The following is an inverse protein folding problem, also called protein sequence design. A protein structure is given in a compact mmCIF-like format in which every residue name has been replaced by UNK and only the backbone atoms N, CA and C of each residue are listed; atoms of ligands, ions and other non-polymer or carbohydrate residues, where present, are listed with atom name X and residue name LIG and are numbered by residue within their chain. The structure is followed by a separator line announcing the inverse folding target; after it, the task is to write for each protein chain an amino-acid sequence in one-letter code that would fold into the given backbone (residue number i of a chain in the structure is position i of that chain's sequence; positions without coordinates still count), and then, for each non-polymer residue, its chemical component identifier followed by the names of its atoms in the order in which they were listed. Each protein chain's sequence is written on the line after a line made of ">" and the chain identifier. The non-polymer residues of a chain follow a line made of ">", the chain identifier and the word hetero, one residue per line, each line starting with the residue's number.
data_IF_583180911688
#
_entry.id   IF_583180911688
#
_cell.length_a   1.000
_cell.length_b   1.000
_cell.length_c   1.000
_cell.angle_alpha   90.00
_cell.angle_beta   90.00
_cell.angle_gamma   90.00
#
_symmetry.space_group_name_H-M   'P 1'
#
loop_
_entity.id
_entity.type
_entity.pdbx_description
1 polymer ?
#
# COMPACT_ATOMS: atom_id res chain seq x y z
N UNK A 1 0.52 -2.68 1.62
CA UNK A 1 -0.59 -2.92 0.46
C UNK A 1 -1.74 -3.80 0.51
N UNK A 2 -2.64 -3.20 -0.28
CA UNK A 2 -3.76 -3.91 -0.35
C UNK A 2 -3.88 -4.85 -1.43
N UNK A 3 -4.83 -5.63 -1.26
CA UNK A 3 -4.72 -7.41 -2.45
C UNK A 3 -5.92 -7.10 -2.89
N UNK A 4 -6.35 -7.84 -4.06
CA UNK A 4 -7.94 -7.81 -4.68
C UNK A 4 -7.69 -9.24 -5.09
N UNK A 5 -9.06 -9.65 -6.05
CA UNK A 5 -9.24 -10.89 -6.28
C UNK A 5 -10.04 -11.39 -7.28
N UNK A 6 -10.00 -9.74 -8.05
CA UNK A 6 -10.96 -9.26 -9.27
C UNK A 6 -10.43 -10.58 -10.68
N UNK A 7 -8.91 -11.07 -10.53
CA UNK A 7 -8.61 -12.16 -11.70
C UNK A 7 -8.55 -13.70 -11.31
N UNK A 8 -8.52 -14.35 -12.59
CA UNK A 8 -8.63 -15.91 -12.03
C UNK A 8 -7.27 -16.10 -11.31
N UNK A 9 -6.12 -15.06 -11.68
CA UNK A 9 -4.51 -14.97 -11.35
C UNK A 9 -4.40 -14.87 -9.94
N UNK A 10 -5.58 -13.97 -9.17
CA UNK A 10 -5.34 -13.15 -8.07
C UNK A 10 -5.77 -14.34 -7.07
N UNK A 11 -6.61 -15.37 -7.22
CA UNK A 11 -7.45 -15.58 -6.32
C UNK A 11 -6.65 -16.50 -5.11
N UNK A 12 -5.27 -17.34 -5.81
CA UNK A 12 -4.06 -18.27 -4.68
C UNK A 12 -3.57 -16.83 -3.96
N UNK A 13 -3.17 -16.00 -4.58
CA UNK A 13 -2.91 -14.82 -3.92
C UNK A 13 -2.96 -13.94 -2.86
N UNK A 14 -4.60 -13.76 -3.32
CA UNK A 14 -5.23 -13.45 -2.54
C UNK A 14 -6.38 -14.01 -1.05
N UNK A 15 -6.07 -15.23 -1.57
CA UNK A 15 -6.28 -16.40 -0.57
C UNK A 15 -5.15 -16.69 1.10
N UNK A 16 -4.27 -16.63 0.49
CA UNK A 16 -2.73 -16.18 1.56
C UNK A 16 -2.64 -14.79 2.04
N UNK A 17 -3.96 -13.85 2.16
CA UNK A 17 -3.17 -12.68 2.26
C UNK A 17 -4.59 -11.96 3.13
N UNK A 18 -5.27 -12.36 4.22
CA UNK A 18 -5.78 -11.45 5.34
C UNK A 18 -6.09 -10.19 5.08
N UNK A 19 -7.14 -9.34 4.57
CA UNK A 19 -7.17 -8.10 4.50
C UNK A 19 -7.12 -7.87 6.00
N UNK A 20 -7.48 -8.70 6.79
CA UNK A 20 -8.00 -7.87 8.09
C UNK A 20 -6.51 -8.19 9.01
N UNK A 21 -5.51 -9.09 8.69
CA UNK A 21 -3.98 -8.79 9.19
C UNK A 21 -3.36 -7.59 8.22
N UNK A 22 -3.57 -7.05 7.17
CA UNK A 22 -2.90 -6.39 6.01
C UNK A 22 -3.57 -5.18 7.04
N UNK A 23 -4.81 -4.63 7.45
CA UNK A 23 -5.13 -3.70 7.77
C UNK A 23 -4.54 -3.61 9.44
N UNK A 24 -4.75 -4.45 10.28
CA UNK A 24 -3.87 -4.65 11.44
C UNK A 24 -2.48 -3.87 11.37
N UNK A 25 -1.78 -4.23 10.37
CA UNK A 25 -0.17 -4.40 9.96
C UNK A 25 -0.16 -2.65 9.98
N UNK A 26 -0.71 -2.46 8.93
CA UNK A 26 -0.54 -0.79 8.28
C UNK A 26 -1.17 0.64 9.72
N UNK A 27 -1.86 -0.10 10.67
CA UNK A 27 -1.89 0.32 11.98
C UNK A 27 -0.92 0.88 12.91
N UNK A 28 -0.51 -0.55 12.99
CA UNK A 28 0.93 -1.34 13.79
C UNK A 28 1.98 -0.27 13.18
N UNK A 29 2.14 0.18 12.16
CA UNK A 29 3.05 0.80 11.17
C UNK A 29 3.11 2.33 11.26
N UNK A 30 1.71 2.75 11.21
CA UNK A 30 1.16 4.18 11.34
C UNK A 30 1.77 4.47 12.60
N UNK A 31 1.24 3.97 13.55
CA UNK A 31 1.45 4.32 15.15
C UNK A 31 3.18 4.24 15.72
N UNK A 32 3.70 3.07 15.26
CA UNK A 32 5.29 2.99 15.05
C UNK A 32 5.71 4.18 14.96
N UNK A 33 4.97 4.31 13.72
CA UNK A 33 6.29 5.38 13.02
C UNK A 33 5.99 7.10 13.77
N UNK A 34 4.75 7.29 14.00
CA UNK A 34 4.61 8.33 14.89
C UNK A 34 5.30 8.58 16.24
N UNK A 35 5.23 7.48 16.94
CA UNK A 35 5.78 7.29 17.81
C UNK A 35 7.63 7.50 18.14
N UNK A 36 7.98 7.27 16.98
CA UNK A 36 9.91 6.97 16.38
C UNK A 36 10.03 8.16 16.04
N UNK A 37 9.24 9.47 15.37
CA UNK A 37 9.49 10.02 14.63
C UNK A 37 10.11 9.58 12.57
N UNK A 38 9.71 9.21 12.61
CA UNK A 38 9.95 8.02 11.61
C UNK A 38 8.52 8.75 10.30
N UNK A 39 9.26 9.04 9.03
CA UNK A 39 8.13 9.71 8.04
C UNK A 39 7.19 8.21 7.79
N UNK A 40 5.67 7.99 8.07
CA UNK A 40 5.24 7.03 7.55
C UNK A 40 4.11 7.29 6.09
N UNK A 41 4.35 6.28 4.90
CA UNK A 41 4.07 6.85 3.84
C UNK A 41 2.42 5.59 3.70
N UNK A 42 1.18 6.24 3.26
CA UNK A 42 0.15 5.52 3.29
C UNK A 42 -0.05 5.03 1.71
N UNK A 43 0.64 3.96 1.13
CA UNK A 43 -0.22 3.63 0.00
C UNK A 43 -1.12 3.14 0.40
N UNK A 44 -1.72 2.17 1.20
CA UNK A 44 -2.83 1.46 1.20
C UNK A 44 -4.17 2.18 0.59
N UNK A 45 -4.42 3.52 1.42
CA UNK A 45 -5.37 4.53 0.89
C UNK A 45 -5.25 4.91 -0.38
N UNK A 46 -4.25 5.24 -0.71
CA UNK A 46 -4.25 5.53 -2.55
C UNK A 46 -4.53 4.35 -3.35
N UNK A 47 -4.18 3.16 -2.74
CA UNK A 47 -4.33 2.15 -3.68
C UNK A 47 -5.65 0.95 -3.75
N UNK A 48 -6.50 1.56 -2.56
CA UNK A 48 -7.58 0.82 -2.60
C UNK A 48 -9.04 1.14 -3.14
N UNK A 49 -9.62 0.15 -3.77
CA UNK A 49 -11.20 0.56 -4.24
C UNK A 49 -12.19 0.72 -2.73
N UNK A 50 -13.26 1.48 -3.69
CA UNK A 50 -14.67 1.70 -2.76
C UNK A 50 -14.56 0.29 -1.54
N UNK A 51 -14.07 -1.11 -2.19
CA UNK A 51 -14.36 -2.55 -0.94
C UNK A 51 -12.52 -2.19 -0.25
N UNK A 52 -11.79 -1.63 -0.31
CA UNK A 52 -10.62 -2.01 0.39
C UNK A 52 -10.07 -2.66 -0.13
N UNK A 53 -10.12 -2.73 -1.47
CA UNK A 53 -9.40 -4.21 -2.07
C UNK A 53 -8.19 -3.05 -3.20
N UNK A 54 -7.35 -4.04 -3.66
CA UNK A 54 -6.17 -3.34 -4.36
C UNK A 54 -7.22 -2.83 -5.83
N UNK A 55 -6.90 -1.51 -6.72
CA UNK A 55 -7.98 -1.26 -7.55
C UNK A 55 -7.64 -2.62 -8.18
N UNK A 56 -8.51 -3.10 -9.52
CA UNK A 56 -8.42 -4.06 -10.24
C UNK A 56 -7.20 -3.27 -11.05
N UNK A 57 -6.85 -2.06 -11.65
CA UNK A 57 -6.45 -1.87 -12.79
C UNK A 57 -5.13 -1.43 -12.82
N UNK A 58 -4.18 -1.72 -11.13
CA UNK A 58 -3.48 -1.31 -10.78
C UNK A 58 -2.15 -2.39 -10.87
N UNK A 59 -3.14 -4.24 -10.48
CA UNK A 59 -2.37 -5.22 -10.27
C UNK A 59 -2.59 -5.99 -11.47
N UNK A 60 -2.13 -6.95 -12.39
CA UNK A 60 -3.23 -7.80 -12.94
C UNK A 60 -3.03 -9.49 -12.17
N UNK A 61 -1.94 -9.64 -11.16
CA UNK A 61 -2.07 -11.25 -10.23
C UNK A 61 -2.59 -10.26 -8.92
N UNK A 62 -3.65 -9.43 -8.79
CA UNK A 62 -4.42 -8.92 -7.82
C UNK A 62 -2.76 -8.61 -6.54
N UNK A 63 -1.37 -8.57 -6.39
CA UNK A 63 -1.00 -8.09 -5.58
C UNK A 63 0.20 -7.30 -6.06
N UNK A 64 0.77 -7.64 -6.85
CA UNK A 64 2.51 -6.92 -7.70
C UNK A 64 1.93 -6.00 -8.37
N UNK A 65 1.92 -4.06 -8.07
CA UNK A 65 1.41 -3.22 -8.95
C UNK A 65 2.14 -3.35 -10.23
N UNK A 66 1.38 -3.25 -11.16
CA UNK A 66 1.94 -2.54 -12.50
C UNK A 66 2.22 -1.19 -12.91
N UNK A 67 2.32 -0.90 -13.92
CA UNK A 67 2.69 0.35 -14.48
C UNK A 67 1.96 1.06 -13.95
N UNK A 68 0.69 1.17 -13.76
CA UNK A 68 -0.36 2.18 -13.58
C UNK A 68 -0.35 2.31 -12.16
N UNK A 69 0.01 1.26 -11.27
CA UNK A 69 0.27 1.09 -9.74
C UNK A 69 1.43 1.87 -9.91
N UNK A 70 2.22 2.06 -10.32
CA UNK A 70 3.55 2.73 -9.93
C UNK A 70 3.48 3.71 -10.10
N UNK A 71 2.78 4.46 -10.90
CA UNK A 71 2.42 5.52 -11.43
C UNK A 71 2.03 6.48 -10.28
N UNK A 72 1.25 5.79 -9.28
CA UNK A 72 0.67 6.15 -8.07
C UNK A 72 2.06 6.29 -7.23
N UNK A 73 2.16 4.87 -7.24
CA UNK A 73 3.36 5.27 -5.98
C UNK A 73 5.06 5.96 -6.25
N UNK A 74 5.10 6.01 -7.44
CA UNK A 74 6.33 6.90 -7.51
C UNK A 74 6.53 7.99 -6.65
N UNK A 75 5.43 8.88 -7.30
CA UNK A 75 5.32 10.55 -6.35
C UNK A 75 5.32 10.49 -5.09
N UNK A 76 4.44 9.14 -4.87
CA UNK A 76 4.43 9.62 -3.21
C UNK A 76 5.86 8.84 -2.41
N UNK A 77 5.94 8.29 -2.91
CA UNK A 77 7.27 7.89 -2.17
C UNK A 77 8.51 8.80 -2.32
N UNK A 78 8.64 9.42 -3.74
CA UNK A 78 9.49 10.75 -3.77
C UNK A 78 9.01 11.85 -2.74
N UNK A 79 7.80 12.22 -2.40
CA UNK A 79 7.16 13.17 -1.70
C UNK A 79 7.88 12.59 -0.13
N UNK A 80 7.91 11.47 0.27
CA UNK A 80 7.92 10.61 1.38
C UNK A 80 9.39 10.79 1.46
N UNK A 81 10.19 10.45 1.00
CA UNK A 81 11.44 10.45 1.26
C UNK A 81 12.08 12.05 1.27
N UNK A 82 11.24 13.02 0.35
CA UNK A 82 11.90 14.71 0.75
C UNK A 82 11.08 15.03 2.13
N UNK A 83 10.14 14.60 2.87
CA UNK A 83 10.14 15.04 3.90
C UNK A 83 10.93 14.24 4.83
N UNK A 84 11.60 13.68 4.47
CA UNK A 84 12.23 12.19 5.33
C UNK A 84 13.73 12.93 5.63
N UNK A 85 14.19 13.53 4.75
CA UNK A 85 15.40 14.13 4.07
C UNK A 85 15.16 15.50 5.18
N UNK A 86 14.22 16.64 5.05
CA UNK A 86 13.74 17.65 5.38
C UNK A 86 14.09 17.68 7.21
N UNK A 87 13.11 16.29 7.51
CA UNK A 87 13.45 16.32 9.19
C UNK A 87 14.37 15.82 9.62
N UNK A 88 15.90 15.89 9.39
CA UNK A 88 17.58 15.79 9.50
C UNK A 88 17.43 16.73 10.36
N UNK A 89 17.93 17.61 11.81
CA UNK A 89 18.51 18.43 11.97
C UNK A 89 19.92 19.19 11.91
#
# INVERSE_FOLDING_TARGET
>A
LPVHNYTPQSQDLFAQRSPEKILRLNRWLKDYCASNGVVYLDYFNAMVDEKGLLKRDLAEDGLHPNKAGYAIMAPLAQAAIGRALSSRP
#
